data_IF_857064587148
#
_entry.id   IF_857064587148
#
_cell.length_a   1.000
_cell.length_b   1.000
_cell.length_c   1.000
_cell.angle_alpha   90.00
_cell.angle_beta   90.00
_cell.angle_gamma   90.00
#
_symmetry.space_group_name_H-M   'P 1'
#
loop_
_entity.id
_entity.type
_entity.pdbx_description
1 polymer ?
#
# COMPACT_ATOMS: atom_id res chain seq x y z
N UNK A 1 5.99 14.21 -26.54
CA UNK A 1 4.84 13.38 -26.84
C UNK A 1 5.17 12.46 -27.97
N UNK A 2 6.40 12.41 -28.71
CA UNK A 2 7.18 11.51 -29.66
C UNK A 2 7.96 10.57 -28.76
N UNK A 3 8.52 11.24 -27.34
CA UNK A 3 9.55 10.46 -26.40
C UNK A 3 8.59 9.03 -26.17
N UNK A 4 7.11 9.52 -25.57
CA UNK A 4 6.43 8.80 -24.68
C UNK A 4 5.74 7.70 -26.11
N UNK A 5 5.34 8.07 -27.23
CA UNK A 5 5.18 7.34 -28.01
C UNK A 5 6.16 6.38 -29.00
N UNK A 6 7.83 6.80 -28.44
CA UNK A 6 8.83 6.06 -28.85
C UNK A 6 9.03 4.68 -27.39
N UNK A 7 8.81 5.01 -26.44
CA UNK A 7 8.87 4.02 -25.32
C UNK A 7 7.74 3.46 -25.55
N UNK A 8 6.45 3.52 -25.91
CA UNK A 8 5.08 2.49 -25.95
C UNK A 8 5.14 2.08 -27.32
N UNK A 9 5.19 2.45 -28.80
CA UNK A 9 5.39 2.12 -29.81
C UNK A 9 3.63 2.07 -30.44
N UNK A 10 3.91 1.18 -31.47
CA UNK A 10 2.25 1.42 -32.14
C UNK A 10 1.64 0.28 -31.67
N UNK A 11 2.04 -0.97 -30.96
CA UNK A 11 1.26 -2.28 -31.10
C UNK A 11 0.72 -1.88 -29.12
N UNK A 12 -0.95 -2.35 -29.05
CA UNK A 12 -1.08 -2.30 -27.64
C UNK A 12 -1.20 -3.14 -26.73
N UNK A 13 -0.42 -4.47 -27.26
CA UNK A 13 -0.97 -5.52 -26.72
C UNK A 13 0.67 -6.21 -25.70
N UNK A 14 1.63 -5.58 -26.88
CA UNK A 14 2.83 -6.47 -26.48
C UNK A 14 4.04 -5.15 -25.85
N UNK A 15 4.98 -5.37 -25.13
CA UNK A 15 5.88 -4.74 -24.89
C UNK A 15 6.57 -4.33 -26.36
N UNK A 16 7.27 -3.30 -26.18
CA UNK A 16 7.77 -2.80 -27.61
C UNK A 16 9.20 -3.37 -27.13
N UNK A 17 9.94 -3.05 -25.89
CA UNK A 17 11.59 -3.30 -26.10
C UNK A 17 11.97 -4.34 -25.06
N UNK A 18 12.72 -4.94 -25.14
CA UNK A 18 13.54 -5.91 -24.65
C UNK A 18 14.29 -5.42 -23.18
N UNK A 19 14.58 -5.73 -22.03
CA UNK A 19 14.71 -5.49 -20.85
C UNK A 19 16.75 -4.68 -21.41
N UNK A 20 17.23 -5.14 -21.83
CA UNK A 20 18.47 -4.88 -22.12
C UNK A 20 18.39 -3.18 -22.76
N UNK A 21 17.76 -3.08 -24.02
CA UNK A 21 17.56 -2.01 -24.41
C UNK A 21 16.49 -1.13 -23.74
N UNK A 22 15.39 -1.55 -22.74
CA UNK A 22 14.72 -0.40 -22.18
C UNK A 22 15.52 0.43 -20.93
N UNK A 23 16.88 -0.51 -20.58
CA UNK A 23 18.00 0.18 -19.09
C UNK A 23 18.23 1.25 -19.82
N UNK A 24 18.08 1.39 -21.15
CA UNK A 24 19.01 2.93 -21.61
C UNK A 24 18.11 4.05 -21.61
N UNK A 25 16.72 3.51 -21.44
CA UNK A 25 15.38 4.15 -21.64
C UNK A 25 15.27 5.17 -20.29
N UNK A 26 15.67 5.18 -18.74
CA UNK A 26 15.32 5.46 -17.66
C UNK A 26 15.63 7.05 -17.52
N UNK A 27 16.67 7.70 -18.80
CA UNK A 27 16.57 8.84 -19.14
C UNK A 27 15.76 9.53 -19.76
N UNK A 28 14.78 8.77 -20.47
CA UNK A 28 13.54 9.08 -20.98
C UNK A 28 12.48 9.23 -20.38
N UNK A 29 12.30 8.34 -19.24
CA UNK A 29 11.32 8.08 -18.15
C UNK A 29 11.52 9.61 -17.35
N UNK A 30 12.47 10.32 -16.62
CA UNK A 30 12.73 11.04 -16.34
C UNK A 30 12.92 12.94 -16.89
N UNK A 31 13.41 12.76 -18.40
CA UNK A 31 12.50 13.99 -19.14
C UNK A 31 11.27 13.85 -19.27
N UNK A 32 10.51 13.19 -19.70
CA UNK A 32 9.08 13.11 -19.67
C UNK A 32 8.54 13.37 -18.43
N UNK A 33 9.01 13.02 -17.36
CA UNK A 33 8.45 13.38 -15.80
C UNK A 33 8.73 14.85 -15.47
N UNK A 34 9.90 15.03 -15.75
CA UNK A 34 10.64 16.38 -15.60
C UNK A 34 9.93 17.40 -16.19
N UNK A 35 9.19 17.55 -17.44
CA UNK A 35 8.13 17.72 -18.30
C UNK A 35 7.30 18.31 -18.18
N UNK A 36 6.89 17.14 -16.95
CA UNK A 36 5.36 16.86 -16.92
C UNK A 36 5.21 17.43 -15.13
N UNK A 37 6.03 17.61 -14.58
CA UNK A 37 6.27 18.11 -13.44
C UNK A 37 6.18 19.43 -13.32
N UNK A 38 7.29 20.39 -14.49
CA UNK A 38 7.36 21.49 -14.92
C UNK A 38 5.84 21.92 -15.35
N UNK A 39 5.10 21.09 -16.33
CA UNK A 39 3.87 21.67 -16.75
C UNK A 39 2.63 21.88 -15.64
N UNK A 40 2.79 20.86 -14.65
CA UNK A 40 1.59 20.61 -13.37
C UNK A 40 1.65 22.10 -12.55
N UNK A 41 3.13 22.71 -12.45
CA UNK A 41 3.75 23.43 -11.20
C UNK A 41 3.24 24.69 -11.85
N UNK A 42 3.19 25.16 -13.37
CA UNK A 42 2.98 26.28 -13.71
C UNK A 42 1.60 26.88 -13.05
N UNK A 43 2.00 28.18 -12.67
CA UNK A 43 0.69 29.24 -12.77
C UNK A 43 -0.70 29.51 -13.83
N UNK A 44 -1.60 29.47 -13.37
CA UNK A 44 -2.94 29.70 -13.80
C UNK A 44 -2.66 30.63 -15.02
N UNK A 45 -2.35 31.62 -14.71
CA UNK A 45 -1.89 32.41 -16.32
C UNK A 45 -0.84 32.07 -17.08
N UNK A 46 0.00 31.52 -17.14
CA UNK A 46 0.60 30.78 -17.70
C UNK A 46 0.32 29.26 -18.61
N UNK A 47 -0.34 28.53 -17.54
CA UNK A 47 -1.43 27.31 -18.23
C UNK A 47 -1.59 27.48 -19.18
N UNK A 48 -2.89 28.19 -19.88
CA UNK A 48 -3.17 28.93 -20.80
C UNK A 48 -2.33 28.75 -22.07
N UNK A 49 -0.99 28.89 -21.75
CA UNK A 49 0.21 28.84 -23.15
C UNK A 49 0.43 27.16 -22.80
N UNK A 50 0.35 26.65 -22.04
CA UNK A 50 0.48 25.08 -22.18
C UNK A 50 -0.64 24.19 -22.29
N UNK A 51 -1.85 24.82 -22.16
CA UNK A 51 -2.48 23.91 -22.27
C UNK A 51 -2.64 22.59 -23.24
N UNK A 52 -2.85 22.70 -24.35
CA UNK A 52 -2.62 21.84 -25.50
C UNK A 52 -1.73 20.78 -25.04
N UNK A 53 -0.26 21.08 -24.56
CA UNK A 53 0.98 20.09 -24.13
C UNK A 53 0.21 19.40 -22.81
N UNK A 54 -0.11 19.83 -22.05
CA UNK A 54 -0.99 18.96 -20.56
C UNK A 54 -2.20 18.41 -21.42
N UNK A 55 -3.06 18.99 -22.17
CA UNK A 55 -4.18 17.58 -22.72
C UNK A 55 -3.91 16.90 -23.38
N UNK A 56 -2.78 16.96 -23.91
CA UNK A 56 -1.71 15.71 -24.78
C UNK A 56 -1.18 14.85 -24.06
N UNK A 57 -0.48 15.54 -22.40
CA UNK A 57 0.34 14.86 -21.55
C UNK A 57 -1.07 14.10 -21.27
N UNK A 58 -2.25 14.65 -20.17
CA UNK A 58 -3.03 14.10 -19.76
C UNK A 58 -3.51 12.43 -20.40
N UNK A 59 -3.44 12.43 -21.47
CA UNK A 59 -4.14 11.05 -22.31
C UNK A 59 -3.62 10.10 -21.89
N UNK A 60 -2.28 10.29 -21.99
CA UNK A 60 -1.24 9.23 -21.43
C UNK A 60 -0.42 8.88 -19.52
N UNK A 61 -1.29 10.16 -19.03
CA UNK A 61 -0.94 9.69 -17.31
C UNK A 61 -2.51 9.48 -17.28
N UNK A 62 -3.72 10.23 -17.98
CA UNK A 62 -4.79 10.05 -16.72
C UNK A 62 -5.81 9.35 -18.00
N UNK A 63 -5.89 9.55 -19.09
CA UNK A 63 -7.07 9.38 -20.23
C UNK A 63 -6.36 7.91 -21.02
N UNK A 64 -7.08 7.54 -22.03
CA UNK A 64 -6.98 7.02 -23.07
C UNK A 64 -5.60 5.49 -22.58
N UNK A 65 -4.70 6.32 -22.73
CA UNK A 65 -3.84 5.47 -22.86
C UNK A 65 -2.77 5.30 -21.52
N UNK A 66 -3.50 5.67 -20.37
CA UNK A 66 -2.85 5.71 -19.27
C UNK A 66 -2.13 4.07 -18.56
N UNK A 67 -3.53 3.20 -19.09
CA UNK A 67 -2.93 1.72 -18.17
C UNK A 67 -1.75 1.32 -19.06
N UNK A 68 -1.32 2.09 -20.47
CA UNK A 68 -0.19 1.53 -21.23
C UNK A 68 1.01 2.21 -20.64
N UNK A 69 0.68 3.11 -20.92
CA UNK A 69 2.14 4.15 -20.05
C UNK A 69 2.15 3.22 -18.44
N UNK A 70 1.40 3.39 -17.49
CA UNK A 70 1.47 2.74 -16.20
C UNK A 70 2.48 1.69 -16.21
N UNK A 71 2.20 0.84 -17.28
CA UNK A 71 2.70 -0.98 -17.10
C UNK A 71 4.15 -0.27 -17.88
N UNK A 72 4.58 0.47 -18.72
CA UNK A 72 5.49 0.90 -18.70
C UNK A 72 6.51 1.58 -17.91
N UNK A 73 5.70 2.13 -16.54
CA UNK A 73 6.61 2.93 -15.47
C UNK A 73 6.93 1.73 -14.67
N UNK A 74 5.87 0.58 -14.76
CA UNK A 74 6.13 -0.64 -13.88
C UNK A 74 7.10 -1.26 -14.49
N UNK A 75 7.25 -1.36 -15.55
CA UNK A 75 8.65 -2.17 -16.42
C UNK A 75 10.29 -1.49 -15.81
N UNK A 76 10.03 -0.24 -16.19
CA UNK A 76 10.60 0.92 -16.09
C UNK A 76 11.82 0.93 -14.65
N UNK A 77 10.43 0.64 -13.46
CA UNK A 77 11.20 0.36 -12.06
C UNK A 77 11.80 -1.09 -11.74
N UNK A 78 11.09 -2.13 -12.14
CA UNK A 78 11.96 -3.22 -12.51
C UNK A 78 13.39 -3.45 -12.76
N UNK A 79 13.53 -2.61 -13.95
CA UNK A 79 14.66 -2.73 -14.95
C UNK A 79 15.76 -1.58 -14.83
N UNK A 80 16.05 -0.66 -14.10
CA UNK A 80 16.73 0.74 -14.31
C UNK A 80 16.14 0.83 -12.47
N UNK A 81 17.87 0.91 -11.84
CA UNK A 81 17.89 1.50 -10.61
C UNK A 81 16.54 2.60 -10.35
N UNK A 82 15.18 2.49 -9.26
CA UNK A 82 15.05 3.66 -8.76
C UNK A 82 15.57 5.09 -8.44
N UNK A 83 17.00 5.01 -7.71
CA UNK A 83 17.64 6.62 -7.70
C UNK A 83 18.04 6.72 -9.19
N UNK A 84 17.73 6.64 -10.57
CA UNK A 84 17.59 6.99 -11.53
C UNK A 84 16.44 7.74 -11.97
N UNK A 85 15.30 7.28 -11.22
CA UNK A 85 13.98 7.09 -11.45
C UNK A 85 12.99 8.14 -10.30
N UNK A 86 14.07 9.16 -10.06
CA UNK A 86 13.19 10.14 -8.78
C UNK A 86 12.16 10.69 -9.53
N UNK A 87 12.40 11.61 -10.46
CA UNK A 87 11.16 12.69 -11.26
C UNK A 87 9.70 12.08 -11.50
N UNK A 88 10.64 10.42 -12.17
CA UNK A 88 9.39 9.88 -12.08
C UNK A 88 8.55 9.76 -11.08
N UNK A 89 9.24 9.10 -10.01
CA UNK A 89 8.27 8.46 -8.70
C UNK A 89 7.52 9.84 -8.28
N UNK A 90 7.94 11.12 -8.23
CA UNK A 90 7.69 12.24 -7.40
C UNK A 90 6.63 12.68 -8.17
N UNK A 91 6.45 12.77 -10.25
CA UNK A 91 4.94 12.41 -10.82
C UNK A 91 4.30 11.94 -10.88
N UNK A 92 4.25 10.43 -10.46
CA UNK A 92 3.30 9.15 -10.05
C UNK A 92 2.78 9.70 -8.93
N UNK A 93 3.75 10.54 -7.90
CA UNK A 93 2.96 10.95 -6.14
C UNK A 93 2.17 11.75 -6.29
N UNK A 94 2.56 12.82 -7.27
CA UNK A 94 1.71 14.18 -7.63
C UNK A 94 0.17 13.41 -8.32
N UNK A 95 0.07 12.93 -8.90
CA UNK A 95 -0.90 12.34 -9.64
C UNK A 95 -1.93 11.55 -8.77
N UNK A 96 -0.87 10.56 -8.30
CA UNK A 96 -2.00 9.85 -7.24
C UNK A 96 -2.61 10.39 -6.19
N UNK A 97 -1.69 11.44 -5.63
CA UNK A 97 -2.33 12.85 -4.58
C UNK A 97 -3.35 13.48 -5.18
N UNK A 98 -3.56 13.79 -6.48
CA UNK A 98 -4.69 14.77 -6.86
C UNK A 98 -5.52 14.58 -7.83
N UNK A 99 -5.39 12.89 -8.06
CA UNK A 99 -6.60 12.30 -8.47
C UNK A 99 -6.62 10.63 -7.76
N UNK A 100 -7.99 10.52 -7.12
CA UNK A 100 -8.31 9.43 -6.57
C UNK A 100 -8.11 8.01 -7.34
N UNK A 101 -8.77 8.29 -8.65
CA UNK A 101 -9.42 7.49 -9.93
C UNK A 101 -7.85 6.70 -10.11
N UNK A 102 -7.15 7.66 -10.61
CA UNK A 102 -5.91 7.22 -10.95
C UNK A 102 -4.83 6.83 -9.81
N UNK A 103 -5.30 7.35 -8.78
CA UNK A 103 -4.29 6.42 -7.54
C UNK A 103 -4.68 4.61 -7.68
N UNK A 104 -6.29 4.37 -7.46
CA UNK A 104 -6.71 3.63 -7.59
C UNK A 104 -6.15 2.43 -8.60
N UNK A 105 -6.05 3.19 -9.66
CA UNK A 105 -5.78 2.39 -11.33
C UNK A 105 -4.23 1.91 -11.48
N UNK A 106 -3.50 2.63 -10.88
CA UNK A 106 -2.05 2.59 -10.52
C UNK A 106 -1.55 1.96 -9.38
N UNK A 107 -2.21 1.72 -8.48
CA UNK A 107 -1.81 0.69 -7.22
C UNK A 107 -2.48 -0.61 -8.16
N UNK A 108 -3.73 -1.02 -8.71
CA UNK A 108 -3.94 -2.18 -9.71
C UNK A 108 -2.76 -2.46 -10.58
N UNK A 109 -2.36 -1.65 -11.14
CA UNK A 109 -1.22 -1.77 -12.20
C UNK A 109 0.02 -2.65 -11.76
N UNK A 110 0.19 -2.04 -10.29
CA UNK A 110 1.60 -2.27 -9.49
C UNK A 110 1.48 -3.72 -9.36
N UNK A 111 0.34 -3.88 -8.32
CA UNK A 111 -0.40 -4.92 -7.90
C UNK A 111 -0.18 -6.17 -8.81
N UNK A 112 -0.47 -5.98 -10.24
CA UNK A 112 -0.74 -6.90 -11.28
C UNK A 112 0.76 -7.14 -11.40
N UNK A 113 1.90 -6.18 -11.83
CA UNK A 113 3.33 -6.28 -11.82
C UNK A 113 3.86 -6.75 -10.48
N UNK A 114 3.54 -7.00 -9.12
CA UNK A 114 3.95 -7.80 -8.71
C UNK A 114 4.07 -9.19 -8.25
N UNK A 115 2.60 -9.29 -8.77
CA UNK A 115 1.88 -11.25 -8.77
C UNK A 115 3.17 -11.40 -10.09
N UNK A 116 3.33 -10.65 -11.23
CA UNK A 116 4.12 -11.40 -12.53
C UNK A 116 5.65 -11.33 -12.48
N UNK A 117 6.11 -10.41 -11.60
CA UNK A 117 7.52 -10.41 -11.17
C UNK A 117 8.55 -11.70 -11.28
N UNK A 118 9.48 -11.78 -11.44
CA UNK A 118 10.61 -12.10 -10.56
C UNK A 118 10.76 -11.91 -9.52
N UNK A 119 11.01 -12.76 -8.50
CA UNK A 119 11.22 -11.93 -6.90
C UNK A 119 12.08 -11.60 -6.53
N UNK A 120 13.22 -11.40 -7.30
CA UNK A 120 14.55 -10.05 -7.64
C UNK A 120 13.76 -9.07 -7.45
N UNK A 121 13.04 -9.03 -8.65
CA UNK A 121 12.30 -7.44 -8.87
C UNK A 121 11.53 -7.00 -8.04
N UNK A 122 11.03 -7.47 -7.23
CA UNK A 122 10.06 -7.06 -6.55
C UNK A 122 10.09 -5.45 -5.60
N UNK A 123 11.60 -5.72 -4.92
CA UNK A 123 12.05 -4.69 -4.28
C UNK A 123 11.43 -3.22 -4.84
N UNK A 124 11.88 -3.18 -6.42
CA UNK A 124 11.63 -2.27 -6.63
C UNK A 124 10.36 -1.59 -7.17
N UNK A 125 9.30 -2.55 -7.38
CA UNK A 125 7.74 -2.62 -7.22
C UNK A 125 7.29 -2.06 -5.75
N UNK A 126 7.75 -2.81 -4.84
CA UNK A 126 7.34 -2.14 -3.42
C UNK A 126 8.07 -1.06 -3.34
N UNK A 127 9.16 -0.30 -3.65
CA UNK A 127 9.57 0.90 -3.43
C UNK A 127 8.49 1.88 -4.44
N UNK A 128 7.99 1.37 -5.43
CA UNK A 128 7.04 2.37 -6.52
C UNK A 128 6.04 2.58 -5.39
N UNK A 129 5.25 1.14 -4.83
CA UNK A 129 4.04 1.11 -4.27
C UNK A 129 4.60 2.20 -2.98
N UNK A 130 5.26 2.30 -2.07
CA UNK A 130 5.37 2.77 -0.73
C UNK A 130 5.49 4.39 -1.35
N UNK A 131 5.93 4.38 -2.61
CA UNK A 131 5.76 6.21 -2.94
C UNK A 131 4.66 6.98 -3.03
N UNK A 132 3.63 5.77 -3.34
CA UNK A 132 2.43 6.12 -4.01
C UNK A 132 0.92 5.64 -2.13
N UNK A 133 1.52 4.45 -1.31
CA UNK A 133 1.21 4.39 -0.31
C UNK A 133 1.51 5.33 1.27
N UNK A 134 2.56 5.70 1.22
CA UNK A 134 3.19 6.71 2.17
C UNK A 134 2.62 8.22 2.11
N UNK A 135 2.10 8.55 0.49
CA UNK A 135 1.80 9.90 0.93
C UNK A 135 0.58 10.12 1.76
N UNK A 136 1.13 11.61 2.41
CA UNK A 136 -0.31 11.69 3.58
C UNK A 136 -0.97 12.89 3.20
N UNK A 137 -2.18 12.61 2.77
CA UNK A 137 -3.39 13.08 2.22
C UNK A 137 -5.11 12.44 2.75
N UNK A 138 -5.57 12.62 2.12
CA UNK A 138 -7.07 12.02 2.36
C UNK A 138 -7.42 10.64 1.99
N UNK A 139 -6.71 10.38 1.06
CA UNK A 139 -6.77 8.77 0.47
C UNK A 139 -5.49 8.08 0.94
N UNK A 140 -4.61 8.35 1.98
CA UNK A 140 -4.07 7.34 2.52
C UNK A 140 -4.43 6.30 2.79
N UNK A 141 -5.26 6.28 3.53
CA UNK A 141 -6.33 4.64 4.34
C UNK A 141 -7.09 4.43 3.40
N UNK A 142 -7.47 4.57 1.97
CA UNK A 142 -8.26 4.18 1.24
C UNK A 142 -7.02 3.62 -0.09
N UNK A 143 -5.62 3.99 -0.17
CA UNK A 143 -4.55 3.13 -0.93
C UNK A 143 -4.19 2.06 0.00
N UNK A 144 -3.97 2.40 1.26
CA UNK A 144 -3.52 0.90 2.15
C UNK A 144 -4.76 0.02 1.93
N UNK A 145 -6.12 -0.04 2.46
CA UNK A 145 -7.15 -1.06 2.13
C UNK A 145 -6.91 -1.77 0.24
N UNK A 146 -7.05 -0.70 -0.41
CA UNK A 146 -6.93 -0.96 -2.11
C UNK A 146 -5.57 -1.44 -1.90
N UNK A 147 -4.27 -2.03 -1.52
CA UNK A 147 -3.84 -2.29 -1.70
C UNK A 147 -3.28 -3.35 -1.07
N UNK A 148 -3.52 -3.77 0.13
CA UNK A 148 -3.52 -4.96 1.04
C UNK A 148 -4.71 -5.98 0.85
N UNK A 149 -6.28 -5.08 0.91
CA UNK A 149 -7.23 -5.91 0.66
C UNK A 149 -7.54 -6.45 -0.75
N UNK A 150 -7.40 -5.60 -1.32
CA UNK A 150 -7.96 -5.83 -2.61
C UNK A 150 -9.34 -5.64 -3.41
N UNK A 151 -10.07 -5.68 -3.88
CA UNK A 151 -11.30 -5.22 -4.14
C UNK A 151 -12.25 -6.96 -4.60
N UNK A 152 -13.04 -7.17 -3.76
CA UNK A 152 -13.80 -8.19 -4.00
C UNK A 152 -15.88 -8.01 -4.04
N UNK A 153 -15.65 -6.81 -5.31
CA UNK A 153 -17.51 -6.53 -5.67
C UNK A 153 -18.17 -8.13 -5.90
N UNK A 154 -18.73 -8.37 -5.14
CA UNK A 154 -19.95 -9.76 -5.34
C UNK A 154 -21.07 -9.33 -5.67
N UNK A 155 -20.89 -8.22 -6.61
CA UNK A 155 -22.78 -7.69 -6.41
C UNK A 155 -22.36 -6.35 -7.91
N UNK A 156 -21.43 -6.15 -8.46
CA UNK A 156 -21.23 -5.75 -9.71
C UNK A 156 -21.38 -6.80 -11.26
N UNK A 157 -22.22 -6.55 -12.31
CA UNK A 157 -22.36 -6.85 -13.22
C UNK A 157 -21.50 -6.97 -14.79
N UNK A 158 -20.20 -6.06 -14.09
CA UNK A 158 -18.76 -5.94 -14.37
C UNK A 158 -18.00 -7.39 -14.25
N UNK A 159 -17.40 -8.07 -14.55
CA UNK A 159 -16.23 -9.07 -14.18
C UNK A 159 -15.68 -8.09 -14.58
N UNK A 160 -15.07 -7.15 -14.23
CA UNK A 160 -13.74 -6.13 -14.75
C UNK A 160 -13.18 -5.65 -13.28
N UNK A 161 -13.38 -6.05 -12.62
CA UNK A 161 -13.31 -4.92 -10.92
C UNK A 161 -12.55 -6.15 -10.07
N UNK A 162 -12.64 -7.18 -9.79
CA UNK A 162 -12.54 -7.82 -8.54
C UNK A 162 -10.60 -7.72 -8.87
N UNK A 163 -9.72 -8.07 -8.30
CA UNK A 163 -8.46 -8.14 -7.97
C UNK A 163 -7.96 -8.04 -6.43
N UNK A 164 -7.37 -9.25 -6.74
CA UNK A 164 -6.62 -9.69 -4.91
C UNK A 164 -5.62 -9.04 -4.61
N UNK A 165 -5.45 -8.48 -3.65
CA UNK A 165 -4.53 -7.01 -2.60
C UNK A 165 -3.27 -8.27 -2.14
N UNK A 166 -2.60 -7.68 -1.46
CA UNK A 166 -0.94 -8.19 -1.01
C UNK A 166 -1.26 -9.11 -0.02
N UNK A 167 -2.17 -9.46 1.16
CA UNK A 167 -2.75 -10.57 1.84
C UNK A 167 -2.81 -11.86 1.61
N UNK A 168 -3.99 -11.92 0.22
CA UNK A 168 -4.08 -12.72 -1.10
C UNK A 168 -2.89 -13.27 -1.44
N UNK A 169 -2.08 -12.89 -1.90
CA UNK A 169 -0.90 -12.97 -2.73
C UNK A 169 0.13 -14.10 -1.56
N UNK A 170 -0.10 -12.92 0.20
CA UNK A 170 1.01 -13.56 0.85
C UNK A 170 0.54 -15.00 1.06
N UNK A 171 -0.84 -15.32 1.02
CA UNK A 171 -1.71 -16.42 1.68
C UNK A 171 -1.34 -17.39 0.98
N UNK A 172 -1.16 -17.03 -0.69
CA UNK A 172 -1.12 -18.36 -1.81
C UNK A 172 0.37 -18.91 -2.59
N UNK A 173 1.06 -17.42 -1.61
CA UNK A 173 2.79 -17.71 -2.31
C UNK A 173 3.17 -18.41 -0.83
N UNK A 174 2.94 -18.34 0.04
CA UNK A 174 3.25 -19.30 1.20
C UNK A 174 3.37 -21.05 0.65
N UNK A 175 2.61 -21.34 0.09
CA UNK A 175 3.04 -23.12 -0.40
C UNK A 175 3.68 -22.82 -1.73
N UNK A 176 3.31 -21.92 -3.27
CA UNK A 176 3.67 -21.87 -3.84
C UNK A 176 5.39 -21.18 -4.04
N UNK A 177 5.37 -20.57 -3.34
CA UNK A 177 6.85 -19.16 -3.69
C UNK A 177 6.73 -18.59 -1.97
N UNK A 178 7.27 -19.30 -1.46
CA UNK A 178 7.63 -18.69 -0.10
C UNK A 178 8.46 -17.44 0.15
N UNK A 179 9.90 -17.49 -0.79
CA UNK A 179 10.32 -16.19 -1.10
C UNK A 179 9.46 -14.83 -1.08
N UNK A 180 8.66 -14.84 -2.12
CA UNK A 180 7.42 -13.95 -2.58
C UNK A 180 6.55 -13.32 -0.94
N UNK A 181 6.19 -14.66 -0.61
CA UNK A 181 5.54 -14.72 0.57
C UNK A 181 6.53 -13.60 1.81
N UNK A 182 7.63 -14.39 1.87
CA UNK A 182 8.76 -13.33 2.86
C UNK A 182 8.97 -12.09 2.40
N UNK A 183 8.98 -11.86 1.02
CA UNK A 183 9.41 -10.53 1.06
C UNK A 183 7.78 -9.62 0.74
N UNK A 184 6.96 -9.82 0.53
CA UNK A 184 5.55 -9.01 0.79
C UNK A 184 5.68 -8.61 2.40
N UNK A 185 5.80 -9.99 3.12
CA UNK A 185 5.50 -9.54 4.86
C UNK A 185 6.43 -8.44 5.16
N UNK A 186 7.65 -8.67 4.88
CA UNK A 186 8.86 -7.55 4.90
C UNK A 186 8.28 -6.28 4.07
N UNK A 187 7.68 -6.35 3.47
CA UNK A 187 7.68 -4.93 3.06
C UNK A 187 6.15 -3.97 4.04
N UNK A 188 5.34 -4.99 4.15
CA UNK A 188 4.13 -4.87 5.33
C UNK A 188 4.97 -4.25 6.29
N UNK A 189 6.08 -5.16 6.91
CA UNK A 189 6.36 -4.61 8.57
C UNK A 189 7.19 -3.28 8.12
N UNK A 190 8.13 -2.92 6.54
CA UNK A 190 8.78 -1.95 6.75
C UNK A 190 7.65 -0.58 6.30
N UNK A 191 6.55 -1.01 5.81
CA UNK A 191 5.73 0.58 6.09
C UNK A 191 5.28 0.60 7.44
N UNK A 192 5.06 -0.10 7.84
CA UNK A 192 4.68 -0.29 9.52
C UNK A 192 5.38 0.71 10.33
N UNK A 193 6.89 0.62 10.00
CA UNK A 193 7.68 0.98 10.36
C UNK A 193 8.04 2.57 10.26
N UNK A 194 7.43 3.16 8.95
CA UNK A 194 7.64 4.28 8.10
C UNK A 194 6.87 5.12 8.62
N UNK A 195 5.39 4.45 8.83
CA UNK A 195 4.12 5.44 9.03
C UNK A 195 3.71 5.26 10.40
N UNK A 196 3.19 5.56 10.72
CA UNK A 196 2.26 5.52 12.05
C UNK A 196 0.88 5.51 11.49
N UNK A 197 0.70 6.18 10.36
CA UNK A 197 -0.85 5.84 9.71
C UNK A 197 -0.72 4.43 9.32
N UNK A 198 0.09 3.78 8.35
CA UNK A 198 0.47 2.48 8.34
C UNK A 198 0.67 1.83 9.61
N UNK A 199 1.23 1.96 10.40
CA UNK A 199 1.20 0.77 11.77
C UNK A 199 -0.41 0.90 12.45
N UNK A 200 -0.99 2.07 12.60
CA UNK A 200 -2.05 1.74 13.23
C UNK A 200 -3.05 1.02 12.06
N UNK A 201 -3.50 1.26 10.98
CA UNK A 201 -3.54 0.09 9.54
C UNK A 201 -3.51 -1.26 9.61
N UNK A 202 -2.09 -1.61 10.32
CA UNK A 202 -1.91 -3.33 10.24
C UNK A 202 -2.06 -3.57 11.63
N UNK A 203 -1.89 -2.85 12.60
CA UNK A 203 -2.58 -3.11 13.83
C UNK A 203 -4.20 -3.34 13.71
N UNK A 204 -5.08 -2.18 12.90
CA UNK A 204 -6.16 -2.81 12.75
C UNK A 204 -6.56 -3.85 12.00
N UNK A 205 -5.88 -4.67 11.02
CA UNK A 205 -5.80 -5.83 10.53
C UNK A 205 -5.15 -6.66 10.46
N UNK A 206 -4.34 -7.13 11.83
CA UNK A 206 -3.83 -8.34 11.86
C UNK A 206 -4.12 -9.75 11.56
N UNK A 207 -5.62 -9.46 12.28
CA UNK A 207 -6.00 -11.03 11.77
C UNK A 207 -5.93 -11.50 10.21
N UNK A 208 -5.89 -10.54 9.12
CA UNK A 208 -5.30 -10.69 8.02
C UNK A 208 -4.20 -11.38 7.88
N UNK A 209 -2.85 -10.98 8.60
CA UNK A 209 -1.61 -11.40 8.62
C UNK A 209 -0.69 -12.22 9.45
N UNK A 210 -1.55 -12.48 10.07
CA UNK A 210 -1.30 -13.12 11.91
C UNK A 210 -0.89 -14.30 10.99
N UNK A 211 -1.87 -14.93 10.45
CA UNK A 211 -1.10 -16.20 9.87
C UNK A 211 0.27 -16.26 8.96
N UNK A 212 0.47 -15.21 8.30
CA UNK A 212 1.96 -15.68 7.48
C UNK A 212 2.92 -15.05 8.72
N UNK A 213 2.86 -15.14 9.77
CA UNK A 213 3.37 -14.62 10.99
C UNK A 213 4.17 -16.01 11.75
N UNK A 214 2.91 -16.60 12.19
CA UNK A 214 3.02 -17.72 12.27
C UNK A 214 3.72 -18.63 11.20
N UNK A 215 3.62 -19.23 10.26
CA UNK A 215 4.47 -19.54 8.91
C UNK A 215 6.11 -19.37 9.49
N UNK A 216 6.19 -17.96 9.36
CA UNK A 216 7.73 -17.14 9.19
C UNK A 216 8.22 -17.86 10.49
N UNK A 217 7.34 -18.28 11.55
CA UNK A 217 7.83 -18.34 12.59
C UNK A 217 8.33 -19.68 12.48
N UNK A 218 7.34 -20.71 12.32
CA UNK A 218 7.58 -22.19 11.82
C UNK A 218 8.80 -22.25 11.09
N UNK A 219 8.70 -21.24 10.15
CA UNK A 219 10.16 -21.51 8.99
C UNK A 219 11.29 -21.57 9.73
N UNK A 220 11.14 -20.03 10.73
CA UNK A 220 12.78 -20.33 11.82
C UNK A 220 12.84 -21.31 12.64
N UNK A 221 11.81 -21.80 12.65
CA UNK A 221 12.26 -23.20 13.61
C UNK A 221 12.34 -24.74 13.17
N UNK A 222 11.64 -24.91 12.27
CA UNK A 222 11.52 -26.60 11.80
C UNK A 222 12.18 -26.82 10.64
N UNK A 223 13.36 -26.13 9.59
CA UNK A 223 14.57 -26.31 9.12
C UNK A 223 15.76 -27.12 9.70
N UNK A 224 15.71 -28.54 9.26
CA UNK A 224 16.75 -29.51 10.06
C UNK A 224 18.65 -29.02 9.17
N UNK A 225 18.45 -28.49 8.03
CA UNK A 225 19.38 -28.08 7.34
C UNK A 225 19.28 -26.30 7.98
N UNK A 226 20.71 -26.28 8.71
CA UNK A 226 21.53 -25.16 8.82
C UNK A 226 22.57 -25.05 7.80
N UNK A 227 21.97 -24.35 6.47
CA UNK A 227 22.93 -24.26 5.45
C UNK A 227 24.18 -23.30 6.06
N UNK A 228 25.37 -23.23 5.95
CA UNK A 228 26.65 -22.35 6.21
C UNK A 228 26.52 -21.42 5.73
N UNK A 229 25.60 -20.83 5.02
CA UNK A 229 25.44 -19.77 3.82
C UNK A 229 24.21 -18.90 5.10
N UNK A 230 24.11 -18.14 6.12
CA UNK A 230 23.42 -16.97 6.86
C UNK A 230 24.15 -15.54 6.26
N UNK A 231 24.82 -15.50 4.92
CA UNK A 231 24.86 -14.42 3.73
C UNK A 231 24.16 -14.44 2.75
N UNK A 232 23.61 -15.71 2.44
CA UNK A 232 22.41 -15.16 1.38
C UNK A 232 21.36 -14.99 1.52
N UNK A 233 21.30 -13.70 0.92
CA UNK A 233 19.75 -13.03 0.89
C UNK A 233 18.55 -13.54 0.15
N UNK A 234 17.52 -13.50 1.07
CA UNK A 234 16.00 -14.13 0.13
C UNK A 234 15.81 -13.00 -0.43
N UNK A 235 16.90 -12.05 -0.98
CA UNK A 235 16.27 -10.54 -1.86
C UNK A 235 17.68 -11.30 -3.45
N UNK A 236 18.34 -12.11 -3.10
CA UNK A 236 19.06 -12.35 -4.19
C UNK A 236 19.64 -13.60 -4.62
N UNK A 237 18.35 -14.57 -4.88
CA UNK A 237 19.01 -15.94 -5.26
C UNK A 237 17.52 -16.19 -6.19
N UNK A 238 17.92 -16.80 -7.08
CA UNK A 238 16.31 -17.69 -7.94
C UNK A 238 16.05 -18.48 -7.61
N UNK A 239 15.99 -19.07 -6.05
CA UNK A 239 15.69 -20.13 -5.24
C UNK A 239 14.04 -19.51 -4.56
N UNK A 240 13.18 -20.24 -4.98
CA UNK A 240 11.71 -20.07 -4.54
C UNK A 240 11.30 -20.20 -3.27
N UNK A 241 12.35 -20.96 -2.38
CA UNK A 241 12.29 -21.64 -1.10
C UNK A 241 13.16 -20.15 0.02
N UNK A 242 11.95 -20.97 1.27
CA UNK A 242 12.78 -19.53 1.83
C UNK A 242 14.16 -19.48 2.50
N UNK A 243 15.29 -18.84 2.98
CA UNK A 243 16.32 -19.09 3.22
C UNK A 243 15.89 -18.37 4.69
N UNK A 244 16.67 -18.95 5.72
CA UNK A 244 16.90 -18.53 7.32
C UNK A 244 18.05 -17.40 7.11
N UNK A 245 17.47 -16.09 7.37
CA UNK A 245 18.44 -15.22 7.43
C UNK A 245 18.48 -14.45 8.62
N UNK A 246 19.78 -13.30 9.03
CA UNK A 246 19.27 -12.29 10.23
C UNK A 246 18.33 -11.55 9.94
N UNK A 247 17.89 -10.91 8.68
CA UNK A 247 17.05 -10.11 8.23
C UNK A 247 15.70 -10.40 8.33
N UNK A 248 15.27 -11.75 8.03
CA UNK A 248 14.16 -12.62 8.15
C UNK A 248 13.85 -12.80 9.50
N UNK A 249 14.64 -12.89 10.55
CA UNK A 249 14.84 -12.75 11.94
C UNK A 249 14.02 -11.52 12.78
N UNK A 250 14.93 -10.60 12.21
CA UNK A 250 14.67 -9.32 12.39
C UNK A 250 13.15 -8.44 12.34
N UNK A 251 12.52 -8.92 10.49
CA UNK A 251 11.51 -8.75 10.49
C UNK A 251 10.23 -9.71 11.22
N UNK A 252 10.73 -11.15 11.90
CA UNK A 252 10.32 -11.75 12.73
C UNK A 252 9.56 -11.05 13.74
N UNK A 253 10.71 -10.82 14.38
CA UNK A 253 10.83 -9.76 15.69
C UNK A 253 9.81 -8.60 15.46
N UNK A 254 10.23 -8.09 14.68
CA UNK A 254 9.47 -6.72 14.44
C UNK A 254 8.08 -7.02 14.48
N UNK A 255 7.38 -7.85 13.41
CA UNK A 255 5.98 -8.31 13.23
C UNK A 255 5.32 -8.79 14.03
N UNK A 256 6.05 -9.59 15.18
CA UNK A 256 5.37 -9.92 16.99
C UNK A 256 5.23 -8.73 17.98
N UNK A 257 6.28 -8.07 17.58
CA UNK A 257 6.24 -6.51 18.40
C UNK A 257 5.48 -6.23 17.91
N UNK A 258 4.96 -5.73 16.58
CA UNK A 258 2.94 -4.97 16.07
C UNK A 258 1.75 -5.86 16.37
N UNK A 259 2.11 -7.17 16.23
CA UNK A 259 1.24 -8.01 16.82
C UNK A 259 0.35 -7.98 18.46
N UNK A 260 1.75 -7.92 19.19
CA UNK A 260 1.69 -7.48 20.94
C UNK A 260 1.26 -6.81 21.07
N UNK A 261 1.56 -5.08 20.84
CA UNK A 261 0.97 -3.82 20.95
C UNK A 261 -0.48 -4.16 20.40
N UNK A 262 -0.95 -4.43 19.22
CA UNK A 262 -2.22 -4.45 19.19
C UNK A 262 -3.10 -5.08 20.09
N UNK A 263 -2.57 -6.71 20.53
CA UNK A 263 -3.13 -7.41 21.61
C UNK A 263 -3.63 -6.36 22.84
N UNK A 264 -2.60 -5.68 23.10
CA UNK A 264 -2.32 -5.12 24.49
C UNK A 264 -3.58 -3.34 24.14
N UNK A 265 -3.51 -3.33 22.61
CA UNK A 265 -4.62 -1.80 22.45
C UNK A 265 -5.65 -2.72 22.95
N UNK A 266 -6.01 -3.51 21.89
CA UNK A 266 -7.47 -4.51 22.32
C UNK A 266 -7.98 -4.46 23.89
N UNK A 267 -7.23 -5.26 24.61
CA UNK A 267 -7.15 -5.48 25.95
C UNK A 267 -7.70 -4.38 26.64
N UNK A 268 -7.15 -3.16 26.24
CA UNK A 268 -6.89 -2.02 26.92
C UNK A 268 -8.67 -1.38 27.02
N UNK A 269 -8.95 -1.13 25.60
CA UNK A 269 -10.09 -0.91 25.26
C UNK A 269 -11.12 -1.57 26.19
N UNK A 270 -11.12 -2.92 25.47
CA UNK A 270 -12.19 -3.57 26.51
C UNK A 270 -12.59 -3.34 28.19
N UNK A 271 -11.34 -3.26 28.70
CA UNK A 271 -11.25 -3.14 29.99
C UNK A 271 -11.81 -1.52 30.50
N UNK A 272 -11.15 -0.60 29.37
CA UNK A 272 -12.26 1.02 29.55
C UNK A 272 -13.41 0.50 29.78
N UNK A 273 -14.23 0.16 28.25
CA UNK A 273 -15.36 -0.26 28.06
C UNK A 273 -16.19 -0.95 28.89
N UNK A 274 -15.88 -1.66 29.79
CA UNK A 274 -16.09 -2.48 30.61
C UNK A 274 -16.30 -1.65 32.32
N UNK A 275 -15.60 -0.35 32.55
CA UNK A 275 -15.54 0.50 33.90
C UNK A 275 -16.08 1.61 33.22
N UNK A 276 -16.92 2.03 32.06
CA UNK A 276 -17.48 2.91 32.15
C UNK A 276 -19.20 2.55 31.89
N UNK A 277 -19.19 1.11 31.98
CA UNK A 277 -20.82 0.82 32.19
C UNK A 277 -21.28 1.03 33.71
N UNK A 278 -20.30 0.61 34.59
CA UNK A 278 -20.27 0.99 35.96
C UNK A 278 -20.41 2.27 36.48
N UNK A 279 -20.20 3.12 35.79
CA UNK A 279 -20.31 4.41 36.41
C UNK A 279 -21.47 5.42 36.22
N UNK A 280 -22.60 4.76 35.09
CA UNK A 280 -23.94 5.39 35.01
C UNK A 280 -24.97 5.03 36.07
N UNK A 281 -24.14 4.05 36.87
CA UNK A 281 -25.96 3.06 38.16
C UNK A 281 -25.77 3.91 39.47
N UNK A 282 -24.89 4.91 39.52
CA UNK A 282 -25.04 4.41 41.26
C UNK A 282 -25.42 5.96 41.51
N UNK A 283 -26.27 7.33 40.93
CA UNK A 283 -26.71 8.42 41.60
C UNK A 283 -28.28 8.36 41.79
N UNK A 284 -28.84 7.25 41.95
CA UNK A 284 -30.15 7.17 41.92
C UNK A 284 -30.54 6.01 43.33
N UNK A 285 -30.37 6.77 44.19
CA UNK A 285 -31.51 6.42 45.45
C UNK A 285 -31.00 7.09 46.80
N UNK A 286 -31.67 8.26 47.05
CA UNK A 286 -31.27 8.50 48.39
C UNK A 286 -32.46 9.93 48.80
N UNK A 287 -33.87 9.22 49.01
CA UNK A 287 -34.96 10.02 49.53
C UNK A 287 -35.89 8.88 50.06
N UNK A 288 -35.84 9.61 51.45
CA UNK A 288 -36.87 9.23 52.43
C UNK A 288 -35.98 9.81 54.36
N UNK A 289 -36.43 10.63 55.01
CA UNK A 289 -37.74 11.20 55.01
C UNK A 289 -37.48 12.55 56.05
N UNK A 290 -38.57 13.26 56.02
CA UNK A 290 -39.65 13.36 57.11
C UNK A 290 -40.79 14.98 57.15
N UNK A 291 -41.81 14.93 57.09
CA UNK A 291 -42.62 15.56 57.44
C UNK A 291 -42.62 17.65 57.32
N UNK A 292 -44.06 16.95 56.50
CA UNK A 292 -44.72 18.33 56.94
C UNK A 292 -45.33 20.05 57.03
N UNK A 293 -45.65 20.41 55.92
CA UNK A 293 -47.38 21.34 56.56
C UNK A 293 -47.54 22.77 55.86
N UNK A 294 -48.20 22.80 54.99
CA UNK A 294 -49.34 24.18 54.85
C UNK A 294 -48.27 24.83 53.41
N UNK A 295 -48.89 25.74 53.47
CA UNK A 295 -50.33 26.30 52.89
C UNK A 295 -50.13 27.21 51.39
N UNK A 296 -51.21 27.51 50.50
CA UNK A 296 -52.36 27.59 50.18
C UNK A 296 -52.00 28.77 48.99
N UNK A 297 -52.99 28.64 47.59
CA UNK A 297 -53.34 29.53 47.21
C UNK A 297 -52.73 30.49 45.81
N UNK A 298 -53.38 30.45 44.43
CA UNK A 298 -53.22 31.44 43.52
C UNK A 298 -53.07 32.45 42.50
N UNK A 299 -52.66 32.78 41.94
CA UNK A 299 -53.37 32.60 40.39
C UNK A 299 -52.44 33.10 39.15
N UNK A 300 -53.68 33.11 38.08
CA UNK A 300 -52.95 34.12 36.92
C UNK A 300 -52.42 35.44 37.25
N UNK A 301 -51.85 36.20 36.63
CA UNK A 301 -51.68 35.80 34.83
C UNK A 301 -50.13 35.77 34.34
#
# INVERSE_FOLDING_TARGET
MRLINFLLGENIDNRRWHCEQAKEFGIIHEIISILALFCYSISENNRKKYFEIIKQMDIYFTGQWSNRYLKEICYAFQEVSSTKLIYTLQLMEILAKNNEKFSEQFIRIILQSIVQAHTNDLKSLFKLLSGILLIEDSFQMKRLQLAFEGINESSSSDNNQNFNGLYSLIRTSIDTEQRRAYQTVKYLITLANQSDACKDYFSSTAIQWEAAINWLKQQMQTSWQWSPAHNISNEDTDIRSFQRTRSAQYTLEQAQSLLQQTTILNKNIHNNTSTNEVIEFNDIHNQSSSSSSQSTLVGAD
#
